data_IF_101051311468
#
_entry.id   IF_101051311468
#
_cell.length_a   1.000
_cell.length_b   1.000
_cell.length_c   1.000
_cell.angle_alpha   90.00
_cell.angle_beta   90.00
_cell.angle_gamma   90.00
#
_symmetry.space_group_name_H-M   'P 1'
#
loop_
_entity.id
_entity.type
_entity.pdbx_description
1 polymer ?
#
# COMPACT_ATOMS: atom_id res chain seq x y z
N UNK A 1 22.27 -28.68 -2.44
CA UNK A 1 22.81 -28.14 -3.56
C UNK A 1 22.04 -27.64 -4.65
N UNK A 2 21.79 -29.26 -5.45
CA UNK A 2 20.92 -28.61 -6.53
C UNK A 2 19.41 -27.72 -6.74
N UNK A 3 18.75 -28.30 -5.76
CA UNK A 3 17.60 -27.15 -5.75
C UNK A 3 17.61 -25.96 -5.64
N UNK A 4 18.28 -25.54 -4.90
CA UNK A 4 18.36 -23.97 -4.83
C UNK A 4 19.37 -23.12 -6.33
N UNK A 5 19.48 -24.36 -6.78
CA UNK A 5 20.67 -23.68 -8.09
C UNK A 5 20.04 -23.38 -9.05
N UNK A 6 18.82 -24.14 -9.28
CA UNK A 6 17.99 -24.41 -10.49
C UNK A 6 16.82 -23.83 -10.28
N UNK A 7 16.14 -23.23 -8.88
CA UNK A 7 15.45 -22.04 -8.62
C UNK A 7 15.76 -21.10 -9.60
N UNK A 8 16.73 -20.44 -8.95
CA UNK A 8 17.69 -19.16 -9.72
C UNK A 8 17.89 -19.24 -10.91
N UNK A 9 18.05 -20.37 -11.50
CA UNK A 9 18.02 -20.15 -12.88
C UNK A 9 16.90 -20.21 -13.71
N UNK A 10 15.68 -20.80 -13.45
CA UNK A 10 14.41 -20.58 -13.89
C UNK A 10 13.65 -19.86 -13.83
N UNK A 11 14.32 -18.67 -12.82
CA UNK A 11 13.68 -17.26 -12.43
C UNK A 11 14.25 -15.75 -13.65
N UNK A 12 15.87 -16.48 -13.55
CA UNK A 12 16.53 -15.82 -14.75
C UNK A 12 15.85 -15.88 -16.04
N UNK A 13 15.65 -17.60 -16.78
CA UNK A 13 15.35 -17.57 -17.98
C UNK A 13 13.80 -16.78 -18.40
N UNK A 14 13.40 -16.73 -17.11
CA UNK A 14 11.83 -16.17 -17.19
C UNK A 14 12.01 -14.86 -17.34
N UNK A 15 12.37 -14.50 -16.78
CA UNK A 15 12.65 -12.23 -16.85
C UNK A 15 13.49 -12.00 -17.87
N UNK A 16 14.34 -12.98 -18.71
CA UNK A 16 14.74 -12.83 -20.44
C UNK A 16 13.85 -12.75 -21.13
N UNK A 17 13.07 -13.52 -20.88
CA UNK A 17 12.03 -13.80 -21.90
C UNK A 17 10.75 -12.90 -22.42
N UNK A 18 10.66 -12.23 -20.79
CA UNK A 18 9.93 -10.97 -20.73
C UNK A 18 10.11 -10.10 -21.48
N UNK A 19 11.72 -10.09 -21.35
CA UNK A 19 12.41 -8.58 -21.60
C UNK A 19 12.31 -8.70 -22.99
N UNK A 20 12.75 -9.61 -23.71
CA UNK A 20 12.86 -10.21 -25.56
C UNK A 20 11.20 -9.84 -25.76
N UNK A 21 10.32 -10.34 -25.41
CA UNK A 21 9.26 -10.07 -25.68
C UNK A 21 8.59 -8.64 -25.87
N UNK A 22 8.87 -7.84 -25.02
CA UNK A 22 9.01 -6.13 -24.69
C UNK A 22 9.73 -5.35 -25.24
N UNK A 23 11.23 -6.10 -25.90
CA UNK A 23 11.40 -5.33 -26.76
C UNK A 23 12.76 -6.23 -27.60
N UNK A 24 11.91 -6.39 -29.00
CA UNK A 24 12.25 -7.42 -30.04
C UNK A 24 13.05 -5.98 -31.06
N UNK A 25 14.25 -6.58 -31.71
CA UNK A 25 14.82 -7.41 -31.83
C UNK A 25 16.06 -7.37 -29.91
N UNK A 26 16.87 -8.07 -29.82
CA UNK A 26 17.40 -8.04 -27.87
C UNK A 26 18.11 -8.69 -28.46
N UNK A 27 19.60 -7.97 -28.06
CA UNK A 27 21.21 -8.48 -28.08
C UNK A 27 21.52 -8.56 -26.99
N UNK A 28 22.60 -9.72 -26.15
CA UNK A 28 23.18 -10.18 -24.92
C UNK A 28 23.62 -9.07 -24.45
N UNK A 29 23.81 -8.09 -25.09
CA UNK A 29 25.09 -6.74 -24.12
C UNK A 29 23.88 -5.72 -23.51
N UNK A 30 22.42 -5.59 -24.60
CA UNK A 30 21.83 -5.00 -24.34
C UNK A 30 20.58 -5.90 -22.60
N UNK A 31 20.75 -6.94 -22.92
CA UNK A 31 20.23 -7.99 -21.71
C UNK A 31 21.38 -7.66 -20.42
N UNK A 32 22.52 -7.29 -20.90
CA UNK A 32 23.00 -7.69 -19.34
C UNK A 32 23.74 -6.39 -18.74
N UNK A 33 23.14 -5.30 -19.77
CA UNK A 33 22.98 -3.91 -19.13
C UNK A 33 21.57 -3.57 -18.56
N UNK A 34 20.84 -3.77 -18.51
CA UNK A 34 19.48 -4.05 -18.04
C UNK A 34 19.32 -5.11 -17.04
N UNK A 35 19.91 -6.30 -17.09
CA UNK A 35 19.97 -6.77 -15.71
C UNK A 35 21.25 -7.09 -14.81
N UNK A 36 21.84 -5.51 -14.89
CA UNK A 36 22.94 -5.28 -14.49
C UNK A 36 22.27 -4.76 -12.94
N UNK A 37 23.23 -3.87 -12.22
CA UNK A 37 23.04 -3.29 -11.25
C UNK A 37 23.85 -2.37 -10.20
N UNK A 38 23.91 -2.07 -8.84
CA UNK A 38 25.13 -1.76 -8.35
C UNK A 38 25.85 -2.63 -8.40
N UNK A 39 27.33 -2.36 -8.68
CA UNK A 39 28.11 -2.83 -8.28
C UNK A 39 28.78 -3.58 -7.34
N UNK A 40 29.07 -4.29 -6.78
CA UNK A 40 29.47 -5.28 -5.19
C UNK A 40 30.38 -3.51 -4.56
N UNK A 41 29.97 -3.28 -3.64
CA UNK A 41 30.30 -2.35 -2.45
C UNK A 41 31.92 -1.92 -2.65
N UNK A 42 32.46 -0.83 -3.19
CA UNK A 42 33.82 -1.25 -3.22
C UNK A 42 35.08 -0.59 -2.29
N UNK A 43 34.51 -0.81 -1.05
CA UNK A 43 34.42 -0.22 0.33
C UNK A 43 34.95 1.34 0.31
N UNK A 44 35.66 1.86 0.30
CA UNK A 44 35.97 3.21 0.01
C UNK A 44 35.96 3.99 -1.23
N UNK A 45 36.03 3.43 -2.13
CA UNK A 45 35.39 3.99 -3.45
C UNK A 45 33.90 4.36 -3.56
N UNK A 46 33.81 4.91 -4.90
CA UNK A 46 32.38 5.27 -4.91
C UNK A 46 31.85 4.10 -5.58
N UNK A 47 30.34 4.02 -6.01
CA UNK A 47 29.95 2.62 -6.33
C UNK A 47 29.97 3.00 -7.95
N UNK A 48 30.18 1.93 -8.93
CA UNK A 48 29.45 2.37 -10.06
C UNK A 48 28.81 1.11 -10.73
N UNK A 49 28.37 1.18 -11.75
CA UNK A 49 27.18 0.46 -12.12
C UNK A 49 27.76 -0.99 -12.92
N UNK A 50 27.52 -2.17 -12.49
CA UNK A 50 28.21 -3.26 -13.23
C UNK A 50 26.89 -3.78 -13.97
N UNK A 51 27.39 -4.76 -14.91
CA UNK A 51 27.04 -4.97 -16.02
C UNK A 51 26.51 -6.46 -15.70
N UNK A 52 25.29 -7.36 -15.99
CA UNK A 52 25.02 -8.68 -15.33
C UNK A 52 25.78 -9.92 -15.87
N UNK A 53 25.82 -10.75 -15.63
CA UNK A 53 25.87 -12.22 -16.28
C UNK A 53 25.92 -12.78 -17.17
N UNK A 54 26.95 -12.27 -18.32
CA UNK A 54 26.70 -12.81 -19.44
C UNK A 54 26.07 -14.26 -20.13
N UNK A 55 26.99 -15.06 -19.28
CA UNK A 55 27.00 -16.57 -19.47
C UNK A 55 25.39 -17.12 -19.11
N UNK A 56 24.54 -16.80 -18.10
CA UNK A 56 23.70 -16.66 -18.16
C UNK A 56 22.97 -16.81 -18.70
N UNK A 57 22.57 -15.31 -19.35
CA UNK A 57 21.70 -15.03 -20.43
C UNK A 57 21.69 -15.59 -21.67
N UNK A 58 23.23 -15.63 -22.06
CA UNK A 58 23.68 -17.07 -23.32
C UNK A 58 22.97 -18.25 -23.19
N UNK A 59 22.54 -19.29 -22.04
CA UNK A 59 22.34 -20.21 -21.87
C UNK A 59 20.86 -19.92 -21.84
N UNK A 60 20.17 -19.65 -21.18
CA UNK A 60 18.82 -19.10 -21.09
C UNK A 60 18.11 -19.11 -22.77
N UNK A 61 19.21 -17.99 -23.73
CA UNK A 61 18.60 -17.94 -24.82
C UNK A 61 18.50 -19.19 -25.46
N UNK A 62 20.25 -19.78 -25.71
CA UNK A 62 20.02 -20.99 -26.45
C UNK A 62 18.88 -22.63 -26.36
N UNK A 63 18.76 -22.44 -24.83
CA UNK A 63 17.46 -23.03 -23.97
C UNK A 63 16.30 -22.92 -25.01
N UNK A 64 15.79 -21.80 -25.27
CA UNK A 64 14.95 -21.47 -26.14
C UNK A 64 15.18 -21.29 -27.44
N UNK A 65 16.08 -21.29 -28.38
CA UNK A 65 16.12 -21.97 -29.60
C UNK A 65 16.01 -22.98 -29.76
N UNK A 66 16.75 -24.21 -28.60
CA UNK A 66 16.61 -25.76 -28.64
C UNK A 66 14.71 -26.05 -28.68
N UNK A 67 14.21 -25.16 -27.82
CA UNK A 67 12.43 -25.02 -27.92
C UNK A 67 11.96 -24.80 -28.92
N UNK A 68 12.66 -24.11 -29.72
CA UNK A 68 11.87 -23.19 -30.81
C UNK A 68 11.22 -22.19 -30.59
N UNK A 69 11.63 -21.51 -29.37
CA UNK A 69 10.72 -20.07 -29.16
C UNK A 69 11.19 -18.91 -29.18
N UNK A 70 12.85 -19.02 -29.46
CA UNK A 70 13.45 -17.77 -30.37
C UNK A 70 14.29 -17.86 -31.64
N UNK A 71 13.97 -17.20 -32.59
CA UNK A 71 14.71 -17.18 -33.78
C UNK A 71 16.21 -16.20 -33.73
N UNK A 72 17.06 -16.55 -34.23
CA UNK A 72 18.02 -15.80 -34.64
C UNK A 72 17.49 -14.40 -35.86
N UNK A 73 17.63 -13.39 -35.41
CA UNK A 73 17.36 -12.04 -36.48
C UNK A 73 18.70 -11.55 -36.56
N UNK A 74 18.49 -10.57 -37.65
CA UNK A 74 19.84 -9.47 -38.65
C UNK A 74 20.73 -9.06 -37.37
N UNK A 75 19.74 -8.38 -36.42
CA UNK A 75 20.31 -7.72 -35.06
C UNK A 75 20.01 -8.83 -33.83
N UNK A 76 20.86 -9.73 -33.41
CA UNK A 76 20.51 -10.41 -31.72
C UNK A 76 19.21 -11.41 -32.35
N UNK A 77 18.18 -11.79 -31.73
CA UNK A 77 17.34 -12.71 -31.31
C UNK A 77 16.07 -12.10 -30.75
N UNK A 78 15.10 -12.60 -31.64
CA UNK A 78 13.68 -12.22 -31.77
C UNK A 78 13.27 -13.76 -31.35
N UNK A 79 11.86 -12.90 -30.74
CA UNK A 79 10.55 -14.17 -30.48
C UNK A 79 10.19 -14.78 -31.45
N UNK A 80 9.71 -16.16 -31.89
CA UNK A 80 8.80 -16.81 -32.78
C UNK A 80 7.31 -16.47 -32.34
N UNK A 81 5.91 -16.86 -33.07
CA UNK A 81 5.00 -16.49 -33.57
C UNK A 81 4.57 -17.71 -31.90
N UNK A 82 4.85 -18.86 -32.21
CA UNK A 82 4.53 -20.00 -30.99
C UNK A 82 5.62 -19.58 -29.48
N UNK A 83 6.58 -18.88 -29.89
CA UNK A 83 7.23 -18.41 -28.15
C UNK A 83 6.12 -17.32 -27.59
N UNK A 84 5.57 -16.22 -28.64
CA UNK A 84 4.37 -15.27 -28.38
C UNK A 84 3.43 -16.08 -27.62
N UNK A 85 2.66 -16.79 -28.34
CA UNK A 85 1.34 -17.53 -27.59
C UNK A 85 1.79 -18.23 -26.93
N UNK A 86 2.64 -18.91 -26.54
CA UNK A 86 2.98 -19.82 -25.29
C UNK A 86 3.18 -18.65 -23.91
N UNK A 87 3.51 -17.68 -23.84
CA UNK A 87 3.74 -16.45 -22.67
C UNK A 87 2.31 -16.30 -22.85
N UNK A 88 1.78 -15.26 -23.68
CA UNK A 88 0.16 -15.37 -23.28
C UNK A 88 -0.86 -16.27 -22.89
N UNK A 89 -0.56 -17.60 -23.11
CA UNK A 89 -1.18 -18.47 -22.51
C UNK A 89 -0.96 -18.80 -21.09
N UNK A 90 0.27 -18.66 -20.96
CA UNK A 90 1.03 -18.64 -19.62
C UNK A 90 0.52 -17.52 -18.30
N UNK A 91 0.78 -16.05 -19.26
CA UNK A 91 0.14 -14.74 -18.49
C UNK A 91 -1.33 -14.95 -18.07
N UNK A 92 -2.00 -16.07 -19.09
CA UNK A 92 -3.58 -16.23 -19.17
C UNK A 92 -4.10 -17.14 -17.45
N UNK A 93 -2.99 -18.20 -17.53
CA UNK A 93 -2.84 -19.09 -16.48
C UNK A 93 -3.10 -19.03 -15.11
N UNK A 94 -1.58 -17.85 -15.33
CA UNK A 94 -1.13 -16.75 -13.65
C UNK A 94 -2.70 -15.93 -13.39
N UNK A 95 -3.18 -15.44 -14.29
CA UNK A 95 -4.40 -14.10 -14.21
C UNK A 95 -5.59 -14.96 -13.68
N UNK A 96 -5.49 -16.28 -14.05
CA UNK A 96 -6.92 -16.69 -13.39
C UNK A 96 -6.70 -17.97 -12.02
N UNK A 97 -5.54 -17.82 -11.67
CA UNK A 97 -4.97 -18.25 -10.06
C UNK A 97 -5.58 -17.72 -9.00
N UNK A 98 -5.97 -18.42 -8.38
CA UNK A 98 -6.42 -18.14 -7.16
C UNK A 98 -5.47 -17.21 -6.00
N UNK A 99 -4.17 -17.52 -6.23
CA UNK A 99 -3.13 -16.30 -5.29
C UNK A 99 -3.09 -14.85 -6.36
N UNK A 100 -3.62 -15.16 -7.11
CA UNK A 100 -3.20 -13.79 -7.85
C UNK A 100 -4.55 -13.07 -7.67
N UNK A 101 -5.75 -13.61 -7.86
CA UNK A 101 -7.37 -13.28 -7.25
C UNK A 101 -6.97 -12.55 -5.92
N UNK A 102 -7.12 -13.28 -5.01
CA UNK A 102 -7.00 -12.70 -3.64
C UNK A 102 -5.95 -11.73 -3.29
N UNK A 103 -4.87 -11.64 -4.19
CA UNK A 103 -4.14 -10.58 -4.20
C UNK A 103 -4.82 -9.29 -4.91
N UNK A 104 -5.26 -9.32 -5.50
CA UNK A 104 -6.30 -8.39 -6.29
C UNK A 104 -7.59 -7.74 -5.14
N UNK A 105 -7.88 -8.63 -4.84
CA UNK A 105 -8.81 -8.21 -3.48
C UNK A 105 -8.78 -7.62 -2.46
N UNK A 106 -7.46 -8.26 -2.03
CA UNK A 106 -7.05 -7.62 -0.46
C UNK A 106 -6.16 -5.87 -1.08
N UNK A 107 -5.58 -5.94 -2.39
CA UNK A 107 -5.25 -4.54 -2.39
C UNK A 107 -6.51 -3.46 -2.60
N UNK A 108 -7.49 -4.15 -3.21
CA UNK A 108 -8.85 -3.53 -3.48
C UNK A 108 -9.48 -2.85 -2.00
N UNK A 109 -9.38 -3.90 -1.33
CA UNK A 109 -10.00 -3.70 0.29
C UNK A 109 -9.01 -2.60 0.93
N UNK A 110 -7.78 -2.58 0.80
CA UNK A 110 -6.42 -1.61 1.52
C UNK A 110 -7.10 -0.02 0.70
N UNK A 111 -7.43 -0.01 -0.80
CA UNK A 111 -7.48 1.02 -1.33
C UNK A 111 -8.80 1.86 -0.75
N UNK A 112 -9.93 1.12 -0.49
CA UNK A 112 -11.28 1.31 0.46
C UNK A 112 -11.20 1.85 1.63
N UNK A 113 -10.57 0.88 2.23
CA UNK A 113 -10.37 1.71 3.59
C UNK A 113 -9.48 2.61 3.65
N UNK A 114 -8.38 2.87 2.91
CA UNK A 114 -7.85 4.21 2.90
C UNK A 114 -8.66 5.52 2.51
N UNK A 115 -8.70 5.24 1.10
CA UNK A 115 -10.13 6.08 1.02
C UNK A 115 -11.41 6.46 1.93
N UNK A 116 -11.55 5.74 2.54
CA UNK A 116 -12.93 6.20 3.75
C UNK A 116 -11.82 7.12 4.48
N UNK A 117 -10.69 6.27 5.22
CA UNK A 117 -9.98 7.20 6.17
C UNK A 117 -9.89 8.79 5.27
N UNK A 118 -9.16 8.56 4.34
CA UNK A 118 -9.03 9.91 3.65
C UNK A 118 -10.18 11.06 3.78
N UNK A 119 -11.16 10.47 3.25
CA UNK A 119 -12.74 10.70 3.53
C UNK A 119 -13.11 11.20 4.72
N UNK A 120 -13.22 10.66 5.86
CA UNK A 120 -12.72 10.80 7.78
C UNK A 120 -12.47 12.12 7.73
N UNK A 121 -11.20 12.05 7.44
CA UNK A 121 -9.66 13.03 7.69
C UNK A 121 -10.42 14.34 7.08
N UNK A 122 -10.85 14.24 5.73
CA UNK A 122 -11.64 15.60 5.14
C UNK A 122 -12.52 16.04 5.82
N UNK A 123 -13.75 15.65 6.16
CA UNK A 123 -14.48 15.94 6.89
C UNK A 123 -14.72 15.96 8.06
N UNK A 124 -13.30 15.62 9.27
CA UNK A 124 -13.09 15.93 10.03
C UNK A 124 -12.36 17.54 10.08
N UNK A 125 -11.58 17.56 9.00
CA UNK A 125 -10.91 18.86 8.42
C UNK A 125 -11.78 20.03 8.24
N UNK A 126 -12.92 19.62 7.71
CA UNK A 126 -14.19 21.05 7.25
C UNK A 126 -15.24 20.80 8.26
N UNK A 127 -15.06 20.34 9.88
CA UNK A 127 -15.92 20.35 10.85
C UNK A 127 -15.19 21.49 11.11
N UNK A 128 -14.30 21.99 11.24
CA UNK A 128 -14.07 23.99 12.22
C UNK A 128 -14.27 25.02 11.03
N UNK A 129 -15.42 25.33 11.42
CA UNK A 129 -16.16 26.68 10.51
C UNK A 129 -17.69 26.15 11.18
N UNK A 130 -18.19 25.69 12.21
CA UNK A 130 -19.50 25.68 13.03
C UNK A 130 -18.94 25.86 14.49
N UNK A 131 -18.90 27.38 14.47
CA UNK A 131 -18.19 27.68 15.58
C UNK A 131 -18.94 29.23 15.94
N UNK A 132 -19.65 29.61 15.10
CA UNK A 132 -20.19 31.07 15.05
C UNK A 132 -22.45 30.88 14.84
N UNK A 133 -22.85 29.97 14.68
CA UNK A 133 -24.37 29.78 14.97
C UNK A 133 -25.12 28.76 15.79
N UNK A 134 -24.75 28.34 16.65
CA UNK A 134 -25.05 27.54 17.78
C UNK A 134 -25.54 28.31 19.37
N UNK A 135 -25.31 29.35 19.20
CA UNK A 135 -25.89 29.78 20.53
C UNK A 135 -27.44 30.25 20.58
N UNK A 136 -27.96 30.21 19.55
CA UNK A 136 -29.35 30.33 19.40
C UNK A 136 -30.28 29.04 19.62
N UNK A 137 -29.98 27.76 19.63
CA UNK A 137 -31.18 26.64 20.22
C UNK A 137 -30.38 26.54 21.32
N UNK A 138 -29.79 27.21 22.16
CA UNK A 138 -29.80 26.25 23.99
C UNK A 138 -31.47 26.75 24.70
N UNK A 139 -32.36 27.71 23.66
CA UNK A 139 -34.07 27.74 24.38
C UNK A 139 -34.97 26.46 24.38
N UNK A 140 -35.09 25.92 23.08
CA UNK A 140 -35.95 25.32 23.19
C UNK A 140 -35.64 23.47 23.31
N UNK A 141 -34.11 22.91 24.59
CA UNK A 141 -33.93 21.98 24.86
C UNK A 141 -34.58 22.03 26.22
N UNK A 142 -35.18 23.12 26.78
CA UNK A 142 -35.27 22.97 28.24
C UNK A 142 -36.36 22.67 28.43
N UNK A 143 -37.52 22.57 27.44
CA UNK A 143 -39.23 21.84 27.55
C UNK A 143 -39.43 20.84 27.02
N UNK A 144 -38.55 19.81 26.72
CA UNK A 144 -38.88 18.34 26.20
C UNK A 144 -38.07 17.31 27.48
N UNK A 145 -36.99 18.32 28.10
CA UNK A 145 -36.62 17.26 29.32
C UNK A 145 -37.58 17.34 30.53
N UNK A 146 -38.45 18.44 30.65
CA UNK A 146 -39.34 18.51 31.52
C UNK A 146 -40.70 17.32 31.95
N UNK A 147 -41.33 17.04 30.55
CA UNK A 147 -42.01 16.07 30.05
C UNK A 147 -41.59 14.79 30.18
N UNK A 148 -40.57 14.36 30.49
CA UNK A 148 -40.21 12.88 30.26
C UNK A 148 -39.26 12.52 31.83
N UNK A 149 -39.74 13.20 32.80
CA UNK A 149 -39.31 12.77 34.19
C UNK A 149 -40.92 12.63 35.19
N UNK A 150 -41.84 12.31 34.77
CA UNK A 150 -43.05 12.07 35.25
C UNK A 150 -43.23 10.50 35.06
N UNK A 151 -42.68 9.40 34.70
CA UNK A 151 -42.48 8.05 34.98
C UNK A 151 -41.68 7.06 35.38
N UNK A 152 -41.12 7.50 36.38
CA UNK A 152 -40.09 6.78 37.58
C UNK A 152 -39.84 6.76 39.04
N UNK A 153 -40.68 6.11 39.32
CA UNK A 153 -40.72 6.11 41.18
C UNK A 153 -39.96 5.62 41.75
N UNK A 154 -38.94 5.52 41.24
CA UNK A 154 -36.96 4.65 41.46
C UNK A 154 -36.03 5.42 41.58
N UNK A 155 -35.81 6.70 41.37
CA UNK A 155 -34.77 7.43 41.90
C UNK A 155 -34.77 8.74 42.21
N UNK A 156 -36.10 8.64 44.12
CA UNK A 156 -35.30 9.42 44.68
C UNK A 156 -34.29 9.31 45.95
N UNK A 157 -33.58 8.10 45.58
CA UNK A 157 -32.25 7.40 46.91
C UNK A 157 -31.00 8.66 46.35
N UNK A 158 -31.03 8.13 45.00
CA UNK A 158 -29.48 8.94 44.49
C UNK A 158 -29.48 10.65 44.02
N UNK A 159 -30.52 11.06 44.25
CA UNK A 159 -30.17 13.00 44.21
C UNK A 159 -29.71 13.49 45.79
N UNK A 160 -30.12 12.99 46.75
CA UNK A 160 -29.91 13.44 48.13
C UNK A 160 -28.25 13.04 48.60
N UNK A 161 -27.75 12.07 47.79
CA UNK A 161 -25.96 11.39 48.07
C UNK A 161 -25.22 12.60 47.21
N UNK A 162 -25.32 13.46 45.95
CA UNK A 162 -24.77 13.73 45.04
C UNK A 162 -24.83 14.93 45.61
N UNK A 163 -25.74 15.94 46.56
CA UNK A 163 -25.87 16.88 46.96
C UNK A 163 -25.32 17.23 47.97
N UNK A 164 -24.91 16.31 48.88
CA UNK A 164 -23.84 16.60 49.77
C UNK A 164 -22.24 16.84 49.56
N UNK A 165 -22.16 16.10 48.48
CA UNK A 165 -20.45 16.22 48.31
C UNK A 165 -20.05 17.25 47.51
N UNK A 166 -20.98 18.16 46.48
CA UNK A 166 -20.80 19.13 45.54
C UNK A 166 -20.57 20.43 46.05
N UNK A 167 -21.13 20.64 48.00
CA UNK A 167 -20.99 21.97 48.79
C UNK A 167 -19.36 22.61 49.24
N UNK A 168 -18.89 21.64 49.19
CA UNK A 168 -17.56 22.06 49.71
C UNK A 168 -16.25 22.40 49.03
N UNK A 169 -16.38 22.41 47.70
CA UNK A 169 -15.32 22.47 46.47
C UNK A 169 -15.05 24.32 46.00
N UNK A 170 -15.63 25.13 46.76
CA UNK A 170 -15.70 26.54 46.41
C UNK A 170 -14.94 27.63 46.98
N UNK A 171 -13.96 26.91 47.86
CA UNK A 171 -12.85 27.75 48.19
C UNK A 171 -11.07 26.80 47.89
N UNK A 172 -11.14 27.56 46.50
CA UNK A 172 -9.60 27.46 46.32
C UNK A 172 -9.67 28.56 44.78
N UNK A 173 -9.30 29.49 44.70
CA UNK A 173 -9.21 30.75 43.93
C UNK A 173 -7.59 30.41 43.70
N UNK A 174 -7.07 30.42 42.18
CA UNK A 174 -5.83 30.54 41.76
C UNK A 174 -5.69 32.29 42.08
N UNK A 175 -4.95 33.10 42.43
CA UNK A 175 -4.51 34.19 42.77
C UNK A 175 -3.25 34.59 41.72
N UNK A 176 -3.98 34.99 40.70
CA UNK A 176 -3.27 35.72 39.69
C UNK A 176 -2.83 37.05 39.94
N UNK A 177 -1.21 37.28 39.51
CA UNK A 177 0.20 37.70 40.20
C UNK A 177 -0.59 38.90 39.07
N UNK A 178 -0.84 40.35 39.77
CA UNK A 178 -1.28 41.67 38.76
C UNK A 178 0.69 41.96 38.12
N UNK A 179 0.77 42.00 36.93
CA UNK A 179 2.11 43.05 37.07
C UNK A 179 1.43 44.85 36.55
N UNK A 180 1.96 45.49 37.02
CA UNK A 180 1.98 46.41 36.61
C UNK A 180 3.14 47.47 36.20
N UNK A 181 2.51 48.13 35.41
CA UNK A 181 3.77 49.28 34.45
C UNK A 181 4.71 48.51 33.70
#
# INVERSE_FOLDING_TARGET
MYVRVCILKMYQIAAVARRVYMRCPSGVGALSRRFGGKNKRRGVRPNHTAKGSRKIIRHSLKEWEKMGFVKKAYKGRKLTANGRLFMDEFSGRVRRSRMVTDYYNRKAKFEKQKRKKERREAAAAAGQTTGQVWFSYCCYCYIVVHYFYKRCKRIRAYIIILNITFKQRHLFQPKKISIFF
#
